data_IF_545958972720
#
_entry.id   IF_545958972720
#
_cell.length_a   1.000
_cell.length_b   1.000
_cell.length_c   1.000
_cell.angle_alpha   90.00
_cell.angle_beta   90.00
_cell.angle_gamma   90.00
#
_symmetry.space_group_name_H-M   'P 1'
#
loop_
_entity.id
_entity.type
_entity.pdbx_description
1 polymer ?
#
# COMPACT_ATOMS: atom_id res chain seq x y z
N UNK A 1 5.30 -13.03 -4.24
CA UNK A 1 4.48 -12.67 -3.49
C UNK A 1 4.19 -11.48 -4.57
N UNK A 2 2.10 -11.73 -4.32
CA UNK A 2 1.42 -10.81 -5.16
C UNK A 2 1.19 -9.49 -3.62
N UNK A 3 1.29 -8.55 -3.82
CA UNK A 3 1.06 -7.49 -2.98
C UNK A 3 -0.43 -7.10 -3.14
N UNK A 4 -1.58 -7.01 -2.38
CA UNK A 4 -2.95 -6.72 -2.54
C UNK A 4 -2.94 -5.42 -1.02
N UNK A 5 -4.36 -4.63 -1.35
CA UNK A 5 -4.55 -4.16 -0.39
C UNK A 5 -6.01 -4.38 -0.29
N UNK A 6 -6.63 -4.18 0.76
CA UNK A 6 -7.87 -4.90 1.23
C UNK A 6 -8.74 -3.15 1.54
N UNK A 7 -9.31 -2.17 1.46
CA UNK A 7 -9.73 -1.37 1.64
C UNK A 7 -10.93 -1.36 2.82
N UNK A 8 -11.47 -2.37 3.27
CA UNK A 8 -11.93 -2.69 4.53
C UNK A 8 -11.39 -2.82 5.69
N UNK A 9 -9.99 -2.88 5.63
CA UNK A 9 -8.69 -2.46 6.78
C UNK A 9 -8.33 -1.63 6.40
N UNK A 10 -8.50 -0.42 5.62
CA UNK A 10 -7.91 0.91 5.78
C UNK A 10 -8.77 1.74 6.26
N UNK A 11 -8.71 2.93 7.00
CA UNK A 11 -9.59 3.68 7.65
C UNK A 11 -9.71 4.74 6.68
N UNK A 12 -9.09 4.97 5.94
CA UNK A 12 -9.58 5.59 4.69
C UNK A 12 -9.52 7.30 4.89
N UNK A 13 -8.73 7.58 6.33
CA UNK A 13 -9.07 9.23 6.52
C UNK A 13 -7.35 9.73 6.83
N UNK A 14 -6.87 9.35 6.44
CA UNK A 14 -5.13 9.87 6.41
C UNK A 14 -4.36 9.77 5.22
N UNK A 15 -3.58 10.71 4.75
CA UNK A 15 -2.50 10.40 3.95
C UNK A 15 -1.54 9.18 4.18
N UNK A 16 -1.89 7.70 3.30
CA UNK A 16 -1.25 6.94 3.57
C UNK A 16 0.67 7.03 3.70
N UNK A 17 0.49 6.90 5.41
CA UNK A 17 2.42 6.91 5.01
C UNK A 17 3.53 5.86 4.24
N UNK A 18 2.55 4.85 3.65
CA UNK A 18 3.03 3.43 2.63
C UNK A 18 3.99 4.47 1.43
N UNK A 19 2.93 5.03 1.09
CA UNK A 19 3.09 5.62 -0.42
C UNK A 19 4.78 6.18 -0.35
N UNK A 20 5.15 7.01 0.53
CA UNK A 20 5.97 7.09 0.33
C UNK A 20 7.60 6.11 0.75
N UNK A 21 7.43 5.21 1.26
CA UNK A 21 7.88 4.34 1.87
C UNK A 21 8.43 3.31 0.39
N UNK A 22 7.48 3.33 -0.41
CA UNK A 22 7.89 2.49 -1.54
C UNK A 22 8.80 2.99 -2.70
N UNK A 23 9.66 2.23 -2.36
CA UNK A 23 11.31 2.25 -3.67
C UNK A 23 11.19 2.78 -4.67
N UNK A 24 10.40 2.10 -5.34
CA UNK A 24 9.72 2.38 -7.14
C UNK A 24 8.66 3.20 -7.23
N UNK A 25 8.19 4.15 -6.29
CA UNK A 25 6.97 4.07 -6.46
C UNK A 25 5.52 3.88 -7.30
N UNK A 26 5.47 2.54 -6.95
CA UNK A 26 4.66 1.77 -7.21
C UNK A 26 3.38 1.80 -6.90
N UNK A 27 3.24 2.75 -5.41
CA UNK A 27 1.71 3.04 -4.62
C UNK A 27 1.29 4.08 -5.00
N UNK A 28 0.28 4.42 -4.99
CA UNK A 28 -0.85 5.70 -5.23
C UNK A 28 -1.34 5.81 -4.14
N UNK A 29 -2.35 7.23 -3.57
CA UNK A 29 -3.17 7.70 -2.90
C UNK A 29 -4.19 8.18 -3.69
N UNK A 30 -5.02 8.39 -3.96
CA UNK A 30 -6.34 9.46 -4.33
C UNK A 30 -6.74 10.02 -3.16
N UNK A 31 -6.90 11.20 -2.77
CA UNK A 31 -7.11 12.08 -1.18
C UNK A 31 -7.09 11.41 -0.08
N UNK A 32 -7.87 11.01 0.78
CA UNK A 32 -7.91 9.96 1.69
C UNK A 32 -8.22 7.94 1.39
N UNK A 33 -8.57 7.80 0.00
CA UNK A 33 -8.81 6.46 0.09
C UNK A 33 -7.97 5.46 0.49
N UNK A 34 -7.90 4.19 -0.08
CA UNK A 34 -6.94 3.28 0.46
C UNK A 34 -6.27 3.20 -0.89
N UNK A 35 -4.94 2.90 -0.63
CA UNK A 35 -3.77 3.18 -1.70
C UNK A 35 -4.12 2.05 -2.89
N UNK A 36 -3.72 2.19 -3.74
CA UNK A 36 -3.48 1.56 -5.00
C UNK A 36 -2.24 1.19 -5.46
N UNK A 37 -1.73 -0.13 -6.00
CA UNK A 37 -0.47 -0.88 -5.86
C UNK A 37 -0.56 -0.98 -7.49
N UNK A 38 0.42 -0.30 -8.01
CA UNK A 38 1.27 -0.54 -9.57
C UNK A 38 1.49 -1.79 -9.48
N UNK A 39 1.00 -2.88 -9.87
CA UNK A 39 1.78 -3.86 -10.07
C UNK A 39 3.46 -4.15 -11.19
N UNK A 40 2.73 -3.26 -12.08
CA UNK A 40 4.20 -3.02 -13.08
C UNK A 40 5.42 -2.74 -12.93
N UNK A 41 5.07 -1.86 -11.54
CA UNK A 41 6.26 -0.87 -10.96
C UNK A 41 6.90 -1.97 -9.25
N UNK A 42 5.85 -2.80 -9.06
CA UNK A 42 6.33 -3.20 -7.61
C UNK A 42 7.13 -4.34 -7.64
N UNK A 43 8.28 -4.20 -7.14
CA UNK A 43 9.48 -5.49 -7.26
C UNK A 43 9.33 -6.42 -5.64
N UNK A 44 8.29 -6.29 -5.38
CA UNK A 44 7.67 -7.44 -4.06
C UNK A 44 8.61 -7.36 -2.97
N UNK A 45 9.24 -6.06 -2.73
CA UNK A 45 10.05 -6.11 -1.59
C UNK A 45 9.61 -6.09 -0.11
N UNK A 46 8.27 -5.97 -0.08
CA UNK A 46 7.62 -6.22 1.49
C UNK A 46 7.49 -5.15 2.02
N UNK A 47 7.99 -4.02 1.96
CA UNK A 47 8.21 -2.69 2.56
C UNK A 47 7.01 -2.56 3.15
N UNK A 48 5.57 -2.18 2.51
CA UNK A 48 4.67 -1.63 2.48
C UNK A 48 3.41 -2.61 3.74
N UNK A 49 4.02 -3.88 3.40
CA UNK A 49 3.15 -4.89 4.91
C UNK A 49 3.59 -4.29 5.94
N UNK A 50 4.72 -4.29 6.05
CA UNK A 50 5.55 -3.79 7.29
C UNK A 50 5.44 -2.83 7.97
N UNK A 51 4.84 -1.91 6.99
CA UNK A 51 4.66 -0.35 7.13
C UNK A 51 3.18 0.06 7.57
N UNK A 52 2.37 -1.06 7.32
CA UNK A 52 1.21 -0.47 7.14
C UNK A 52 0.52 -1.09 8.74
N UNK A 53 0.49 -0.41 9.48
CA UNK A 53 -0.40 -0.59 11.21
C UNK A 53 -1.51 -0.95 11.10
N UNK A 54 -2.33 -0.83 10.26
CA UNK A 54 -3.31 -1.67 9.66
C UNK A 54 -3.74 -2.75 9.50
N UNK A 55 -2.57 -3.24 8.80
CA UNK A 55 -2.74 -4.54 8.08
C UNK A 55 -3.57 -4.56 6.93
N UNK A 56 -3.68 -3.33 6.35
CA UNK A 56 -4.37 -3.33 5.16
C UNK A 56 -4.00 -3.99 4.25
N UNK A 57 -2.72 -3.76 3.76
CA UNK A 57 -1.58 -4.23 2.48
C UNK A 57 -0.98 -5.44 3.24
N UNK A 58 -1.22 -6.23 2.47
CA UNK A 58 -1.00 -8.34 2.75
C UNK A 58 -0.75 -8.93 1.56
N UNK A 59 0.48 -9.71 1.64
CA UNK A 59 0.32 -10.80 0.46
C UNK A 59 -0.26 -11.73 0.30
N UNK A 60 -0.94 -11.91 -0.50
CA UNK A 60 -1.35 -13.10 -1.50
C UNK A 60 -1.07 -13.51 -2.41
#
# INVERSE_FOLDING_TARGET
MNVKVEPHRCPQNHPCPVVRVCPTGAIRQRGYAAPEIDKSKCINCGRCIRYCGYGAIRSA
#
